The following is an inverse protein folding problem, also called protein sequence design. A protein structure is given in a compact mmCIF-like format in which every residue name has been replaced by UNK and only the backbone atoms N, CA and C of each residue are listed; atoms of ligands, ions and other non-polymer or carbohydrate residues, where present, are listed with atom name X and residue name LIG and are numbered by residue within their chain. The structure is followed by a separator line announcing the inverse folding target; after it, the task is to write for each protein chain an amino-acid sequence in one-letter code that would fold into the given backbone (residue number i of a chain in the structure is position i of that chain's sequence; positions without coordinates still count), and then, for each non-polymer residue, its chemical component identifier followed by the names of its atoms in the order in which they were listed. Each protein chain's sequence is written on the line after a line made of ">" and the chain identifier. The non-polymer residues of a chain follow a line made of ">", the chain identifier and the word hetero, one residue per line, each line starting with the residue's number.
data_IF_715812411951
#
_entry.id   IF_715812411951
#
_cell.length_a   1.000
_cell.length_b   1.000
_cell.length_c   1.000
_cell.angle_alpha   90.00
_cell.angle_beta   90.00
_cell.angle_gamma   90.00
#
_symmetry.space_group_name_H-M   'P 1'
#
loop_
_entity.id
_entity.type
_entity.pdbx_description
1 polymer ?
#
# COMPACT_ATOMS: atom_id res chain seq x y z
N UNK A 1 -53.60 -7.86 -60.28
CA UNK A 1 -53.71 -9.11 -59.39
C UNK A 1 -52.15 -9.44 -59.00
N UNK A 2 -51.31 -8.41 -58.68
CA UNK A 2 -51.01 -9.19 -56.80
C UNK A 2 -50.31 -10.10 -56.85
N UNK A 3 -49.41 -10.54 -56.56
CA UNK A 3 -48.54 -11.47 -55.92
C UNK A 3 -46.89 -11.00 -55.79
N UNK A 4 -46.70 -9.92 -54.84
CA UNK A 4 -45.43 -10.02 -53.67
C UNK A 4 -44.99 -11.45 -53.82
N UNK A 5 -43.70 -10.74 -53.07
CA UNK A 5 -42.52 -11.67 -51.84
C UNK A 5 -41.63 -10.55 -52.57
N UNK A 6 -41.30 -9.95 -51.57
CA UNK A 6 -40.13 -9.13 -51.23
C UNK A 6 -39.45 -9.15 -49.94
N UNK A 7 -38.51 -9.76 -50.04
CA UNK A 7 -37.78 -10.25 -49.43
C UNK A 7 -36.94 -9.74 -48.20
N UNK A 8 -37.91 -9.55 -46.90
CA UNK A 8 -37.80 -8.63 -45.65
C UNK A 8 -36.45 -9.51 -45.24
N UNK A 9 -35.14 -8.77 -45.19
CA UNK A 9 -34.12 -9.54 -44.32
C UNK A 9 -34.13 -8.47 -43.31
N UNK A 10 -34.78 -8.60 -42.09
CA UNK A 10 -35.35 -7.79 -41.11
C UNK A 10 -33.47 -8.18 -39.72
N UNK A 11 -32.42 -7.67 -40.49
CA UNK A 11 -31.49 -7.18 -39.34
C UNK A 11 -32.24 -7.21 -38.24
N UNK A 12 -32.34 -7.83 -37.17
CA UNK A 12 -32.74 -7.24 -35.59
C UNK A 12 -31.83 -6.65 -35.58
N UNK A 13 -31.06 -5.47 -35.58
CA UNK A 13 -29.81 -4.84 -34.40
C UNK A 13 -30.90 -4.73 -33.11
N UNK A 14 -30.64 -5.83 -32.71
CA UNK A 14 -30.68 -5.64 -31.07
C UNK A 14 -29.59 -5.04 -30.69
N UNK A 15 -29.80 -3.35 -30.16
CA UNK A 15 -28.54 -2.58 -29.32
C UNK A 15 -28.25 -3.77 -28.01
N UNK A 16 -26.94 -4.52 -28.39
CA UNK A 16 -26.45 -4.48 -27.09
C UNK A 16 -26.13 -3.53 -26.18
N UNK A 17 -27.21 -3.28 -25.27
CA UNK A 17 -26.99 -2.06 -24.12
C UNK A 17 -26.26 -2.76 -23.68
N UNK A 18 -24.68 -2.99 -23.46
CA UNK A 18 -23.79 -2.86 -22.88
C UNK A 18 -24.26 -2.06 -21.40
N UNK A 19 -25.44 -2.64 -20.41
CA UNK A 19 -25.26 -2.04 -19.32
C UNK A 19 -23.89 -2.50 -18.40
N UNK A 20 -23.23 -1.33 -18.26
CA UNK A 20 -22.63 -1.06 -17.45
C UNK A 20 -22.86 -2.01 -15.82
N UNK A 21 -22.58 -3.06 -15.40
CA UNK A 21 -23.26 -3.73 -14.25
C UNK A 21 -22.66 -3.02 -13.23
N UNK A 22 -23.38 -2.19 -12.43
CA UNK A 22 -22.80 -1.34 -11.32
C UNK A 22 -22.35 -1.88 -9.94
N UNK A 23 -21.59 -1.71 -9.61
CA UNK A 23 -21.30 -2.58 -8.10
C UNK A 23 -22.45 -2.22 -6.94
N UNK A 24 -22.57 -3.96 -6.77
CA UNK A 24 -23.95 -4.05 -5.73
C UNK A 24 -23.22 -4.18 -4.49
N UNK A 25 -23.68 -3.43 -3.53
CA UNK A 25 -23.17 -3.02 -1.97
C UNK A 25 -23.89 -3.72 -1.66
N UNK A 26 -23.68 -5.29 -0.88
CA UNK A 26 -24.23 -5.79 0.31
C UNK A 26 -23.98 -4.92 1.75
N UNK A 27 -22.63 -4.88 2.09
CA UNK A 27 -23.03 -3.91 3.25
C UNK A 27 -21.80 -3.35 3.13
N UNK A 28 -22.27 -2.33 4.04
CA UNK A 28 -21.43 -1.03 4.30
C UNK A 28 -21.01 -0.84 6.01
N UNK A 29 -19.87 -0.50 6.39
CA UNK A 29 -19.24 -0.48 7.69
C UNK A 29 -18.52 0.96 7.59
N UNK A 30 -18.50 1.76 8.59
CA UNK A 30 -17.36 3.09 8.56
C UNK A 30 -17.04 2.70 10.26
N UNK A 31 -16.09 3.23 10.61
CA UNK A 31 -14.90 3.05 11.67
C UNK A 31 -14.37 4.77 12.25
N UNK A 32 -14.34 4.66 12.82
CA UNK A 32 -13.78 6.15 13.60
C UNK A 32 -13.20 5.56 14.96
N UNK A 33 -11.89 6.36 14.99
CA UNK A 33 -11.69 6.07 16.55
C UNK A 33 -11.14 4.85 17.34
N UNK A 34 -12.16 4.78 18.29
CA UNK A 34 -12.47 3.28 18.92
C UNK A 34 -12.91 2.34 18.28
N UNK A 35 -13.72 2.44 17.37
CA UNK A 35 -13.90 1.39 16.36
C UNK A 35 -12.83 1.05 15.34
N UNK A 36 -12.09 1.17 15.44
CA UNK A 36 -10.65 0.97 14.56
C UNK A 36 -10.23 -0.59 15.27
N UNK A 37 -10.26 0.05 16.49
CA UNK A 37 -9.04 -1.44 17.25
C UNK A 37 -10.31 -2.73 17.13
N UNK A 38 -11.59 -2.19 17.24
CA UNK A 38 -12.38 -3.74 16.92
C UNK A 38 -12.50 -4.39 16.11
N UNK A 39 -12.26 -3.56 14.55
CA UNK A 39 -11.82 -4.36 13.19
C UNK A 39 -10.69 -4.83 12.89
N UNK A 40 -9.72 -4.38 13.40
CA UNK A 40 -7.99 -4.70 13.26
C UNK A 40 -7.74 -5.79 14.23
N UNK A 41 -8.74 -6.20 15.12
CA UNK A 41 -8.04 -7.34 15.73
C UNK A 41 -6.66 -7.21 16.62
N UNK A 42 -5.88 -6.08 17.21
CA UNK A 42 -5.12 -5.81 17.96
C UNK A 42 -3.96 -5.14 16.67
N UNK A 43 -4.46 -5.16 15.66
CA UNK A 43 -3.05 -4.67 14.45
C UNK A 43 -3.17 -3.07 14.08
N UNK A 44 -4.23 -2.22 15.03
CA UNK A 44 -4.76 -1.04 14.79
C UNK A 44 -3.77 0.32 15.55
N UNK A 45 -2.81 -0.26 16.44
CA UNK A 45 -1.52 0.28 16.76
C UNK A 45 -0.48 0.84 15.60
N UNK A 46 -0.42 0.02 14.51
CA UNK A 46 -0.04 0.09 13.24
C UNK A 46 -0.04 1.49 12.64
N UNK A 47 -1.65 1.24 12.56
CA UNK A 47 -2.26 2.23 11.38
C UNK A 47 -2.36 3.63 11.93
N UNK A 48 -2.70 3.83 13.37
CA UNK A 48 -2.79 4.82 14.44
C UNK A 48 -1.29 5.56 14.50
N UNK A 49 -0.43 5.12 14.09
CA UNK A 49 1.23 5.14 13.64
C UNK A 49 0.83 6.36 12.67
N UNK A 50 0.43 6.15 11.51
CA UNK A 50 -0.01 6.56 10.45
C UNK A 50 -1.06 7.57 10.93
N UNK A 51 -1.65 7.49 12.00
CA UNK A 51 -2.18 9.02 11.38
C UNK A 51 -4.04 8.48 11.01
N UNK A 52 -4.27 7.08 10.75
CA UNK A 52 -5.84 6.86 10.27
C UNK A 52 -6.62 7.57 11.19
N UNK A 53 -8.28 8.22 10.35
CA UNK A 53 -8.70 8.52 10.89
C UNK A 53 -9.81 7.87 10.49
N UNK A 54 -10.50 7.52 9.77
CA UNK A 54 -11.46 6.74 9.70
C UNK A 54 -11.18 5.58 8.30
N UNK A 55 -11.71 4.32 8.36
CA UNK A 55 -11.63 3.11 7.90
C UNK A 55 -13.19 2.55 7.47
N UNK A 56 -13.61 3.28 5.49
CA UNK A 56 -14.92 2.36 5.37
C UNK A 56 -14.76 0.83 4.24
N UNK A 57 -15.33 0.40 5.61
CA UNK A 57 -15.19 -1.30 4.84
C UNK A 57 -16.57 -1.82 4.06
N UNK A 58 -16.37 -2.48 2.52
CA UNK A 58 -17.79 -2.46 2.24
C UNK A 58 -17.66 -3.95 1.43
N UNK A 59 -18.78 -5.25 1.97
CA UNK A 59 -18.88 -6.00 1.18
C UNK A 59 -19.91 -5.97 -0.36
N UNK A 60 -18.87 -6.45 -1.69
CA UNK A 60 -19.65 -5.98 -2.65
C UNK A 60 -19.88 -7.38 -3.62
N UNK A 61 -20.55 -7.05 -4.39
CA UNK A 61 -20.78 -8.03 -5.45
C UNK A 61 -20.45 -7.47 -7.23
N UNK A 62 -19.62 -7.46 -8.21
CA UNK A 62 -19.51 -7.16 -9.16
C UNK A 62 -19.09 -8.74 -10.10
N UNK A 63 -20.05 -8.22 -11.37
CA UNK A 63 -20.06 -9.61 -12.18
C UNK A 63 -20.13 -10.83 -11.75
N UNK A 64 -20.64 -11.17 -10.72
CA UNK A 64 -21.38 -12.45 -9.95
C UNK A 64 -19.85 -12.61 -9.42
N UNK A 65 -18.78 -11.85 -9.01
CA UNK A 65 -17.34 -11.80 -7.78
C UNK A 65 -18.05 -11.38 -6.94
N UNK A 66 -17.34 -11.60 -5.45
CA UNK A 66 -17.48 -11.14 -4.24
C UNK A 66 -16.13 -10.17 -3.99
N UNK A 67 -16.40 -8.91 -3.42
CA UNK A 67 -15.56 -8.14 -2.96
C UNK A 67 -15.42 -8.19 -1.54
N UNK A 68 -14.15 -7.46 -0.35
CA UNK A 68 -14.72 -6.65 0.22
C UNK A 68 -13.55 -5.83 0.64
N UNK A 69 -14.35 -4.23 0.09
CA UNK A 69 -13.22 -2.92 -0.59
C UNK A 69 -13.06 -2.52 0.99
N UNK A 70 -12.00 -2.26 1.61
CA UNK A 70 -11.67 -1.39 2.77
C UNK A 70 -11.15 0.24 2.11
N UNK A 71 -11.37 1.36 2.60
CA UNK A 71 -10.65 2.46 2.18
C UNK A 71 -10.71 3.32 3.30
N UNK A 72 -8.83 3.05 3.60
CA UNK A 72 -8.27 4.03 4.83
C UNK A 72 -8.28 5.77 4.77
N UNK A 73 -8.16 6.39 5.30
CA UNK A 73 -8.74 7.92 5.03
C UNK A 73 -7.37 8.15 5.95
N UNK A 74 -5.87 8.07 5.44
CA UNK A 74 -4.64 8.71 6.02
C UNK A 74 -4.44 10.33 6.01
N UNK A 75 -3.45 11.21 7.08
CA UNK A 75 -3.35 12.45 6.97
C UNK A 75 -2.58 12.84 5.56
N UNK A 76 -1.89 12.00 5.05
CA UNK A 76 -0.96 12.75 3.40
C UNK A 76 -0.94 10.87 2.72
N UNK A 77 -0.59 11.35 1.88
CA UNK A 77 -0.52 10.35 0.19
C UNK A 77 1.06 9.75 1.12
N UNK A 78 2.02 10.26 1.48
CA UNK A 78 2.92 9.36 2.02
C UNK A 78 2.41 8.43 3.12
N UNK A 79 1.20 8.99 4.21
CA UNK A 79 1.07 7.88 5.22
C UNK A 79 0.12 6.65 4.65
N UNK A 80 -0.50 7.14 3.64
CA UNK A 80 -1.13 6.38 2.75
C UNK A 80 -0.35 4.98 2.44
N UNK A 81 1.29 5.37 1.24
CA UNK A 81 2.09 5.07 0.95
C UNK A 81 2.36 3.94 1.91
N UNK A 82 2.86 4.60 3.17
CA UNK A 82 3.50 3.96 4.46
C UNK A 82 2.79 2.50 4.90
N UNK A 83 1.32 2.73 5.27
CA UNK A 83 0.47 1.67 5.27
C UNK A 83 0.50 0.44 4.30
N UNK A 84 0.69 1.17 3.13
CA UNK A 84 0.18 -0.01 1.76
C UNK A 84 1.66 -0.60 1.92
N UNK A 85 3.08 0.14 1.58
CA UNK A 85 4.07 -0.35 1.65
C UNK A 85 4.48 -1.56 2.69
N UNK A 86 3.82 -1.36 4.19
CA UNK A 86 4.08 -2.24 4.81
C UNK A 86 3.10 -4.02 4.76
N UNK A 87 1.97 -3.32 3.62
CA UNK A 87 1.31 -4.64 3.84
C UNK A 87 0.91 -5.74 2.47
N UNK A 88 1.52 -4.82 1.51
CA UNK A 88 1.55 -5.52 0.46
C UNK A 88 2.84 -6.83 0.13
N UNK A 89 2.77 -7.44 -0.54
CA UNK A 89 3.25 -8.78 -0.66
C UNK A 89 3.51 -9.74 -1.96
N UNK A 90 4.18 -10.13 -2.44
CA UNK A 90 4.12 -11.02 -3.79
C UNK A 90 3.47 -10.18 -4.72
N UNK A 91 3.64 -9.19 -5.34
CA UNK A 91 2.55 -8.71 -6.28
C UNK A 91 2.98 -9.00 -7.53
N UNK A 92 2.05 -9.48 -8.51
CA UNK A 92 2.37 -9.85 -9.85
C UNK A 92 2.02 -8.81 -10.93
N UNK A 93 1.39 -8.10 -10.57
CA UNK A 93 1.92 -6.75 -11.38
C UNK A 93 2.01 -5.43 -9.92
N UNK A 94 2.33 -4.55 -10.41
CA UNK A 94 2.38 -3.46 -9.58
C UNK A 94 3.18 -2.33 -10.54
N UNK A 95 2.88 -0.87 -10.21
CA UNK A 95 3.12 0.41 -10.16
C UNK A 95 2.83 0.17 -11.90
N UNK A 96 1.93 -0.39 -12.47
CA UNK A 96 1.95 -0.90 -13.79
C UNK A 96 1.26 0.13 -14.75
N UNK A 97 0.07 1.04 -14.26
CA UNK A 97 -1.21 1.94 -14.27
C UNK A 97 -0.62 3.51 -14.17
N UNK A 98 0.13 4.15 -13.73
CA UNK A 98 0.61 5.37 -12.92
C UNK A 98 0.38 5.42 -11.72
N UNK A 99 -0.65 4.47 -10.87
CA UNK A 99 -0.92 4.55 -9.87
C UNK A 99 0.42 3.62 -8.93
N UNK A 100 -0.15 4.11 -7.29
CA UNK A 100 0.87 2.93 -6.35
C UNK A 100 -0.29 1.67 -6.18
N UNK A 101 -0.05 1.00 -7.13
CA UNK A 101 -0.62 -0.22 -7.22
C UNK A 101 0.13 -2.02 -6.80
N UNK A 102 -0.53 -3.06 -6.08
CA UNK A 102 0.07 -4.21 -6.28
C UNK A 102 -1.29 -5.24 -6.22
N UNK A 103 -1.32 -5.85 -7.26
CA UNK A 103 -2.33 -6.46 -7.45
C UNK A 103 -1.17 -8.31 -6.93
N UNK A 104 -2.00 -8.55 -6.21
CA UNK A 104 -1.86 -10.85 -5.24
C UNK A 104 -2.73 -11.36 -5.73
N UNK A 105 -2.49 -12.87 -5.89
CA UNK A 105 -3.83 -13.41 -5.85
C UNK A 105 -4.57 -13.39 -5.36
N UNK A 106 -5.08 -12.58 -4.40
CA UNK A 106 -5.88 -12.71 -3.50
C UNK A 106 -7.00 -11.20 -3.19
N UNK A 107 -5.42 -10.04 -3.75
CA UNK A 107 -6.11 -8.75 -3.10
C UNK A 107 -5.04 -7.88 -4.06
N UNK A 108 -5.68 -6.61 -4.33
CA UNK A 108 -5.34 -5.11 -4.61
C UNK A 108 -5.44 -4.44 -4.18
N UNK A 109 -3.89 -4.16 -3.78
CA UNK A 109 -3.91 -3.03 -3.05
C UNK A 109 -3.36 -1.55 -3.97
N UNK A 110 -3.87 -0.64 -3.49
CA UNK A 110 -3.50 0.54 -4.23
C UNK A 110 -3.28 1.87 -3.20
N UNK A 111 -2.53 2.71 -3.30
CA UNK A 111 -2.90 4.24 -2.86
C UNK A 111 -3.06 4.94 -3.86
N UNK A 112 -4.39 5.95 -3.21
CA UNK A 112 -4.85 7.01 -4.45
C UNK A 112 -5.17 8.51 -3.62
N UNK A 113 -4.27 9.32 -3.77
CA UNK A 113 -4.67 10.57 -2.83
C UNK A 113 -3.86 9.81 -1.19
N UNK A 114 -4.35 10.57 -0.50
CA UNK A 114 -4.25 10.27 0.90
C UNK A 114 -4.95 9.07 1.69
N UNK A 115 -5.23 8.19 0.57
CA UNK A 115 -6.41 6.80 0.61
C UNK A 115 -5.52 5.55 0.32
N UNK A 116 -4.97 4.95 1.45
CA UNK A 116 -4.88 3.48 1.20
C UNK A 116 -6.20 2.71 1.07
N UNK A 117 -6.34 1.79 -0.14
CA UNK A 117 -6.96 0.78 -0.63
C UNK A 117 -6.97 -0.70 -0.37
N UNK A 118 -7.67 -1.51 -0.47
CA UNK A 118 -7.42 -2.65 -0.05
C UNK A 118 -8.73 -3.61 -0.60
N UNK A 119 -8.92 -4.40 -1.77
CA UNK A 119 -9.57 -4.75 -2.17
C UNK A 119 -9.29 -6.42 -2.22
N UNK A 120 -10.00 -6.83 -1.81
CA UNK A 120 -9.82 -8.42 -1.17
C UNK A 120 -10.95 -9.27 -2.08
N UNK A 121 -10.52 -10.39 -3.00
CA UNK A 121 -11.34 -11.41 -3.93
C UNK A 121 -11.62 -12.56 -3.16
N UNK A 122 -11.57 -13.07 -2.05
CA UNK A 122 -11.77 -14.45 -1.30
C UNK A 122 -11.37 -15.23 -2.45
N UNK A 123 -12.40 -15.35 -3.86
CA UNK A 123 -12.21 -16.59 -4.43
C UNK A 123 -10.88 -16.74 -5.26
N UNK A 124 -9.96 -15.95 -5.11
CA UNK A 124 -9.03 -15.76 -5.74
C UNK A 124 -8.59 -16.10 -7.68
N UNK A 125 -10.05 -16.45 -7.62
CA UNK A 125 -10.61 -16.61 -8.93
C UNK A 125 -9.64 -15.53 -10.29
N UNK A 126 -9.67 -16.61 -10.98
CA UNK A 126 -9.16 -15.75 -12.20
C UNK A 126 -10.07 -14.60 -12.99
N UNK A 127 -11.03 -14.88 -12.75
CA UNK A 127 -12.32 -13.88 -13.12
C UNK A 127 -12.72 -12.62 -12.03
N UNK A 128 -12.50 -12.95 -11.36
CA UNK A 128 -12.61 -11.67 -9.90
C UNK A 128 -11.58 -10.91 -9.84
N UNK A 129 -10.01 -11.48 -9.95
CA UNK A 129 -8.82 -10.75 -10.40
C UNK A 129 -8.94 -9.74 -11.55
N UNK A 130 -9.63 -10.09 -12.52
CA UNK A 130 -9.61 -9.59 -13.44
C UNK A 130 -10.94 -8.82 -14.02
N UNK A 131 -11.35 -8.02 -12.74
CA UNK A 131 -12.09 -6.98 -12.47
C UNK A 131 -11.79 -6.73 -11.02
N UNK A 132 -11.18 -6.94 -10.62
CA UNK A 132 -10.39 -5.94 -9.28
C UNK A 132 -10.07 -4.15 -9.52
N UNK A 133 -9.54 -4.04 -10.54
CA UNK A 133 -9.32 -2.54 -11.16
C UNK A 133 -10.53 -2.22 -11.43
N UNK A 134 -11.45 -2.86 -11.83
CA UNK A 134 -13.00 -1.66 -12.31
C UNK A 134 -13.45 -2.03 -10.57
N UNK A 135 -13.44 -2.73 -9.79
CA UNK A 135 -13.87 -2.64 -8.18
C UNK A 135 -13.49 -1.39 -7.72
N UNK A 136 -12.00 -1.16 -7.65
CA UNK A 136 -11.38 -0.20 -7.30
C UNK A 136 -11.73 1.38 -7.88
N UNK A 137 -11.93 1.23 -9.20
CA UNK A 137 -12.10 2.52 -10.26
C UNK A 137 -13.59 2.74 -9.78
N UNK A 138 -14.41 2.17 -8.71
CA UNK A 138 -15.87 2.62 -8.95
C UNK A 138 -15.76 3.96 -7.78
N UNK A 139 -14.87 3.04 -6.55
CA UNK A 139 -14.80 4.34 -5.48
C UNK A 139 -13.51 5.31 -5.62
N UNK A 140 -12.38 4.91 -6.38
CA UNK A 140 -10.84 5.84 -6.48
C UNK A 140 -10.85 6.21 -7.94
N UNK A 141 -9.89 7.49 -8.45
CA UNK A 141 -10.27 7.71 -9.67
C UNK A 141 -9.05 6.53 -10.31
N UNK A 142 -7.83 6.22 -9.13
CA UNK A 142 -6.66 5.75 -9.83
C UNK A 142 -5.76 6.17 -10.54
N UNK A 143 -5.52 7.53 -11.27
CA UNK A 143 -5.06 8.26 -11.94
C UNK A 143 -3.44 8.91 -11.78
N UNK A 144 -2.89 8.29 -10.44
CA UNK A 144 -1.91 8.88 -10.32
C UNK A 144 -1.67 10.18 -10.19
N UNK A 145 -2.60 11.11 -10.25
CA UNK A 145 -2.37 12.53 -10.09
C UNK A 145 -1.52 13.12 -8.47
N UNK A 146 -2.33 12.45 -7.58
CA UNK A 146 -1.77 12.88 -5.49
C UNK A 146 -1.26 11.69 -5.78
N UNK A 147 -0.71 10.90 -6.06
CA UNK A 147 0.60 9.72 -5.40
C UNK A 147 1.20 10.59 -4.65
N UNK A 148 2.10 9.37 -3.68
CA UNK A 148 3.29 10.10 -2.83
C UNK A 148 4.33 10.73 -3.53
N UNK A 149 4.76 11.96 -2.59
CA UNK A 149 6.24 12.53 -3.04
C UNK A 149 7.28 11.27 -2.78
N UNK A 150 8.14 10.89 -3.89
CA UNK A 150 9.23 10.06 -3.63
C UNK A 150 10.59 10.85 -3.74
N UNK A 151 11.38 10.66 -2.83
CA UNK A 151 12.71 11.48 -2.84
C UNK A 151 13.29 11.06 -3.93
N UNK A 152 14.18 11.93 -4.51
CA UNK A 152 15.34 11.99 -5.28
C UNK A 152 16.23 10.94 -5.58
N UNK A 153 16.68 10.41 -3.79
CA UNK A 153 17.66 9.45 -3.95
C UNK A 153 16.90 7.99 -3.91
N UNK A 154 15.15 8.06 -4.33
CA UNK A 154 14.85 6.81 -4.28
C UNK A 154 14.52 6.50 -6.59
N UNK A 155 14.61 7.54 -6.73
CA UNK A 155 14.58 7.73 -8.32
C UNK A 155 15.20 6.48 -8.78
N UNK A 156 14.12 5.75 -9.86
CA UNK A 156 14.85 4.80 -10.41
C UNK A 156 14.76 3.59 -9.84
N UNK A 157 14.19 3.42 -8.40
CA UNK A 157 13.43 2.16 -8.14
C UNK A 157 12.52 1.35 -8.32
N UNK A 158 11.81 2.21 -9.24
CA UNK A 158 10.10 1.53 -10.19
C UNK A 158 10.10 0.39 -10.20
N UNK A 159 9.44 -0.58 -10.29
CA UNK A 159 8.21 -0.44 -8.96
C UNK A 159 8.67 -0.19 -7.48
N UNK A 160 7.79 1.01 -6.89
CA UNK A 160 8.31 0.60 -5.74
C UNK A 160 7.70 -0.12 -4.94
N UNK A 161 6.46 -0.12 -5.21
CA UNK A 161 5.41 -1.54 -4.84
C UNK A 161 6.37 -2.24 -4.18
N UNK A 162 6.30 -3.29 -3.03
CA UNK A 162 7.14 -4.78 -2.86
C UNK A 162 8.66 -4.30 -2.36
N UNK A 163 9.41 -3.11 -3.13
CA UNK A 163 10.80 -2.74 -2.87
C UNK A 163 10.83 -1.20 -1.55
N UNK A 164 9.99 -0.38 -1.58
CA UNK A 164 10.60 0.05 -0.98
C UNK A 164 8.98 0.61 0.12
N UNK A 165 9.45 1.14 1.63
CA UNK A 165 8.81 1.13 2.26
C UNK A 165 8.57 1.86 3.12
N UNK A 166 7.95 2.90 3.55
CA UNK A 166 7.89 4.38 4.10
C UNK A 166 7.44 3.88 6.02
N UNK A 167 8.15 4.56 6.64
CA UNK A 167 7.93 4.68 7.90
C UNK A 167 8.03 5.68 8.85
N UNK A 168 6.27 5.80 9.92
CA UNK A 168 6.25 6.87 10.18
C UNK A 168 6.66 6.92 12.15
N UNK A 169 6.88 5.83 12.41
CA UNK A 169 7.22 5.52 13.87
C UNK A 169 7.90 4.40 14.02
N UNK A 170 8.73 3.79 15.07
CA UNK A 170 9.27 3.07 15.54
C UNK A 170 8.15 1.12 15.85
N UNK A 171 6.74 1.32 15.62
CA UNK A 171 5.89 0.12 15.12
C UNK A 171 6.09 -0.07 13.78
N UNK A 172 6.11 0.26 12.80
CA UNK A 172 6.61 0.04 11.53
C UNK A 172 7.81 -0.25 11.53
N UNK A 173 8.75 0.41 12.12
CA UNK A 173 10.21 0.20 11.80
C UNK A 173 10.80 -1.49 12.41
N UNK A 174 10.19 -1.60 13.43
CA UNK A 174 10.20 -3.22 14.58
C UNK A 174 10.26 -4.31 13.76
N UNK A 175 9.29 -4.25 13.00
CA UNK A 175 8.63 -5.44 12.00
C UNK A 175 9.93 -5.80 10.88
N UNK A 176 10.31 -4.98 10.67
CA UNK A 176 11.51 -4.56 9.28
C UNK A 176 12.89 -4.51 9.43
N UNK A 177 13.44 -3.64 10.36
CA UNK A 177 14.94 -3.41 10.81
C UNK A 177 14.99 -3.55 11.80
N UNK A 178 15.68 -3.98 12.85
CA UNK A 178 16.16 -4.38 14.21
C UNK A 178 17.32 -2.94 14.22
N UNK A 179 18.18 -3.25 13.23
CA UNK A 179 19.57 -2.08 13.65
C UNK A 179 18.94 -0.72 13.07
N UNK A 180 18.30 -0.48 11.95
CA UNK A 180 17.53 1.04 12.11
C UNK A 180 17.02 1.31 12.89
N UNK A 181 16.29 0.80 13.70
CA UNK A 181 15.26 0.35 15.15
C UNK A 181 16.34 1.73 16.20
N UNK A 182 17.31 0.62 16.27
CA UNK A 182 18.29 1.12 17.57
C UNK A 182 19.10 2.17 16.91
N UNK A 183 18.78 2.85 15.55
CA UNK A 183 20.15 3.84 15.09
C UNK A 183 18.97 5.06 15.96
N UNK A 184 17.72 4.87 15.52
CA UNK A 184 16.41 5.74 15.53
C UNK A 184 16.30 6.06 16.61
N UNK A 185 16.50 4.98 18.21
CA UNK A 185 16.04 5.34 19.50
C UNK A 185 16.50 6.73 19.69
N UNK A 186 15.47 7.79 20.48
CA UNK A 186 15.83 8.81 21.05
C UNK A 186 15.69 10.01 20.15
N UNK A 187 15.28 9.49 18.68
CA UNK A 187 15.50 10.50 17.51
C UNK A 187 14.05 10.84 17.17
N UNK A 188 14.05 12.08 16.58
CA UNK A 188 12.73 12.89 16.31
C UNK A 188 12.79 12.93 14.58
N UNK A 189 11.79 11.84 13.97
CA UNK A 189 11.95 12.16 12.36
C UNK A 189 10.52 12.12 12.03
N UNK A 190 10.20 12.80 10.69
CA UNK A 190 8.88 12.63 10.62
C UNK A 190 8.87 11.83 9.56
N UNK A 191 9.20 10.71 8.79
CA UNK A 191 9.53 9.52 8.17
C UNK A 191 10.95 9.21 7.48
N UNK A 192 10.82 7.70 7.58
CA UNK A 192 11.66 7.16 7.12
C UNK A 192 11.37 6.49 5.81
N UNK A 193 12.46 6.15 4.85
CA UNK A 193 12.05 5.88 3.45
C UNK A 193 13.10 4.60 3.26
N UNK A 194 12.51 3.18 3.43
CA UNK A 194 13.77 2.01 3.51
C UNK A 194 13.55 1.37 2.08
N UNK A 195 14.88 0.89 1.62
CA UNK A 195 15.15 -0.10 0.57
C UNK A 195 16.09 -1.11 1.38
N UNK A 196 15.15 -2.52 1.29
CA UNK A 196 15.99 -3.46 1.91
C UNK A 196 16.99 -4.15 0.27
N UNK A 197 18.20 -4.39 0.63
CA UNK A 197 19.07 -5.05 -0.32
C UNK A 197 19.33 -6.18 -0.30
N UNK A 198 18.58 -7.10 -1.14
CA UNK A 198 18.83 -8.60 -0.90
C UNK A 198 19.62 -9.15 -2.13
N UNK A 199 20.48 -9.97 -1.81
CA UNK A 199 20.64 -10.61 -0.40
C UNK A 199 21.80 -10.76 0.69
N UNK A 200 22.09 -9.36 0.40
CA UNK A 200 23.06 -9.10 1.31
C UNK A 200 22.88 -8.65 2.64
N UNK A 201 21.73 -8.37 2.60
CA UNK A 201 21.05 -8.26 4.38
C UNK A 201 21.41 -6.67 4.48
N UNK A 202 21.68 -6.35 3.55
CA UNK A 202 22.10 -4.38 3.62
C UNK A 202 20.83 -3.79 3.29
N UNK A 203 20.74 -2.77 3.86
CA UNK A 203 20.08 -1.96 3.64
C UNK A 203 20.20 0.05 3.34
N UNK A 204 19.41 0.62 2.39
CA UNK A 204 19.36 1.48 2.20
C UNK A 204 18.23 2.60 3.03
N UNK A 205 18.28 3.76 4.12
CA UNK A 205 17.17 4.61 4.49
C UNK A 205 17.60 5.94 4.68
N UNK A 206 16.46 6.38 4.23
CA UNK A 206 16.64 8.02 4.12
C UNK A 206 15.73 8.40 5.09
N UNK A 207 16.15 9.21 6.47
CA UNK A 207 15.72 8.98 7.19
C UNK A 207 15.30 11.29 7.33
N UNK A 208 14.29 11.48 7.62
CA UNK A 208 13.93 12.34 7.27
C UNK A 208 13.68 13.15 8.61
N UNK A 209 14.36 14.02 8.89
CA UNK A 209 14.44 14.58 10.75
C UNK A 209 13.17 15.83 10.77
N UNK A 210 12.76 15.55 12.42
CA UNK A 210 11.93 16.80 12.50
C UNK A 210 12.64 18.59 12.75
N UNK A 211 13.91 18.32 12.91
CA UNK A 211 14.88 19.65 13.71
C UNK A 211 15.82 19.07 13.05
N UNK A 212 17.00 20.40 12.70
CA UNK A 212 18.40 19.88 12.37
C UNK A 212 19.24 19.39 13.53
N UNK A 213 18.94 19.47 14.66
CA UNK A 213 19.83 19.23 15.97
C UNK A 213 20.09 17.33 15.85
N UNK A 214 18.76 16.77 15.18
CA UNK A 214 18.51 15.32 15.35
C UNK A 214 19.49 14.21 14.16
N UNK A 215 20.20 15.23 13.41
CA UNK A 215 20.47 14.80 12.01
C UNK A 215 22.42 14.92 12.72
N UNK A 216 22.61 15.53 13.62
CA UNK A 216 24.03 15.53 14.52
C UNK A 216 23.64 13.94 15.54
N UNK A 217 22.39 14.20 16.51
CA UNK A 217 22.29 12.58 17.21
C UNK A 217 22.28 11.78 16.53
N UNK A 218 22.07 11.65 15.29
CA UNK A 218 22.34 10.56 14.05
C UNK A 218 23.65 10.36 13.43
N UNK A 219 24.51 11.12 13.23
CA UNK A 219 25.91 11.25 13.43
C UNK A 219 26.70 10.53 14.23
N UNK A 220 26.16 10.86 15.37
CA UNK A 220 27.25 10.10 16.48
C UNK A 220 26.78 8.65 16.84
N UNK A 221 25.58 8.24 16.41
CA UNK A 221 25.05 6.62 16.39
C UNK A 221 25.57 5.95 14.90
N UNK A 222 25.77 6.76 14.15
CA UNK A 222 25.55 5.90 12.13
C UNK A 222 27.09 6.29 12.36
N UNK A 223 27.92 4.96 11.63
CA UNK A 223 29.46 5.40 11.59
C UNK A 223 29.58 6.33 10.25
N UNK A 224 30.24 6.65 10.07
CA UNK A 224 30.23 7.94 9.32
C UNK A 224 30.65 7.21 7.97
N UNK A 225 31.30 6.25 7.55
CA UNK A 225 31.43 5.38 6.23
C UNK A 225 29.93 4.81 5.81
N UNK A 226 29.22 4.67 6.73
CA UNK A 226 27.63 4.30 6.25
C UNK A 226 26.89 5.68 6.06
N UNK A 227 27.25 6.82 5.94
CA UNK A 227 26.27 7.91 5.64
C UNK A 227 26.86 8.00 4.05
N UNK A 228 25.77 7.69 3.90
CA UNK A 228 25.80 8.26 2.29
C UNK A 228 25.83 9.81 1.68
N UNK A 229 24.79 10.57 1.77
CA UNK A 229 24.48 12.13 2.24
C UNK A 229 23.76 12.76 3.49
N UNK A 230 24.00 14.01 3.42
CA UNK A 230 23.02 14.17 4.69
C UNK A 230 22.75 15.76 4.08
N UNK A 231 21.44 16.38 4.21
CA UNK A 231 21.54 17.54 4.03
C UNK A 231 20.54 18.65 5.49
N UNK A 232 20.08 18.89 5.14
CA UNK A 232 19.15 19.78 6.54
C UNK A 232 18.28 19.26 7.00
N UNK A 233 17.50 18.35 6.67
CA UNK A 233 16.18 18.08 7.08
C UNK A 233 16.45 16.53 7.28
N UNK A 234 17.22 15.91 6.53
CA UNK A 234 17.79 14.60 6.18
C UNK A 234 19.10 13.90 6.72
N UNK A 235 19.08 12.58 6.93
CA UNK A 235 19.98 11.80 6.15
C UNK A 235 19.79 10.32 5.92
N UNK A 236 20.71 10.55 4.40
CA UNK A 236 20.65 9.17 3.86
C UNK A 236 21.87 8.38 4.38
N UNK A 237 21.67 6.79 4.69
CA UNK A 237 22.51 5.74 5.19
C UNK A 237 22.26 4.71 4.42
N UNK A 238 23.33 3.54 4.80
CA UNK A 238 23.33 2.61 4.46
C UNK A 238 23.21 1.75 5.72
N UNK A 239 22.91 0.47 5.98
CA UNK A 239 22.94 -0.37 7.26
C UNK A 239 22.88 -1.56 6.80
N UNK A 240 24.03 -2.83 7.50
CA UNK A 240 23.25 -3.99 7.47
C UNK A 240 22.28 -4.40 8.58
N UNK A 241 21.77 -5.53 8.64
CA UNK A 241 20.75 -5.92 9.61
C UNK A 241 21.19 -7.47 10.89
N UNK A 242 21.64 -6.90 11.31
CA UNK A 242 22.27 -7.67 12.40
C UNK A 242 21.32 -9.14 12.52
N UNK A 243 22.39 -10.05 12.47
CA UNK A 243 21.52 -11.77 12.50
C UNK A 243 21.23 -11.30 14.38
N UNK A 244 19.61 -11.85 13.90
CA UNK A 244 19.03 -11.99 15.62
C UNK A 244 20.01 -12.90 15.86
N UNK A 245 20.63 -13.13 17.51
CA UNK A 245 20.97 -13.77 18.36
C UNK A 245 20.00 -14.90 18.13
N UNK A 246 19.97 -16.33 17.72
CA UNK A 246 18.73 -17.04 18.12
C UNK A 246 18.56 -17.12 19.33
N UNK A 247 17.31 -16.60 20.31
CA UNK A 247 16.94 -17.12 21.47
C UNK A 247 16.51 -18.57 21.22
N UNK A 248 16.74 -19.13 21.21
CA UNK A 248 15.88 -20.32 21.63
C UNK A 248 14.90 -20.19 22.76
N UNK A 249 13.46 -19.90 22.30
CA UNK A 249 12.26 -19.85 22.95
C UNK A 249 11.32 -20.22 21.91
N UNK A 250 10.37 -21.25 21.85
CA UNK A 250 9.12 -20.97 21.39
C UNK A 250 8.68 -21.30 19.76
N UNK A 251 8.52 -22.48 19.49
CA UNK A 251 7.72 -23.43 18.64
C UNK A 251 6.57 -22.66 18.61
N UNK A 252 6.19 -21.73 17.82
CA UNK A 252 4.55 -21.84 17.68
C UNK A 252 3.71 -21.87 16.31
N UNK A 253 3.83 -22.78 15.43
CA UNK A 253 3.31 -23.51 14.61
C UNK A 253 1.84 -22.80 14.47
N UNK A 254 1.56 -21.97 12.91
CA UNK A 254 0.69 -21.63 12.07
C UNK A 254 0.85 -22.18 10.49
#
# INVERSE_FOLDING_TARGET
>A
MKHVIQWLVLLTFIPVFLVAQEVKVKREREFTGSGLYGFMNGGAEQFLEYGVSKLVARDVVYEGQEYTVEIYDMPTPEDAFGIYSLHVFRCQRADTLGCIDCLSPYQLQAVAGNKYVSVVFPSGSAAAKSKADAVIRYYLPMDGKDNPAFPEQLEGLSPYSGKVKFFRGPIGISGVSTSLMHYLEGVAYTGVWFVADKPSKSYRALVCVKEKGEIDKLKEKVPASDIIRSGNDFIYLTGKEQEKQHEENGDFGF
#
